data_IF_458165740865
#
_entry.id   IF_458165740865
#
_cell.length_a   1.000
_cell.length_b   1.000
_cell.length_c   1.000
_cell.angle_alpha   90.00
_cell.angle_beta   90.00
_cell.angle_gamma   90.00
#
_symmetry.space_group_name_H-M   'P 1'
#
loop_
_entity.id
_entity.type
_entity.pdbx_description
1 polymer ?
#
# COMPACT_ATOMS: atom_id res chain seq x y z
N UNK A 1 -0.44 6.41 -7.18
CA UNK A 1 -0.93 7.33 -6.66
C UNK A 1 -2.32 7.36 -7.34
N UNK A 2 -2.44 7.89 -8.41
CA UNK A 2 -3.73 7.58 -9.07
C UNK A 2 -4.50 6.76 -9.63
N UNK A 3 -3.72 5.66 -9.68
CA UNK A 3 -4.87 4.19 -10.06
C UNK A 3 -5.29 3.94 -8.70
N UNK A 4 -4.39 4.07 -7.72
CA UNK A 4 -4.96 3.67 -6.30
C UNK A 4 -6.41 4.71 -5.96
N UNK A 5 -5.94 6.05 -6.25
CA UNK A 5 -7.31 6.59 -5.98
C UNK A 5 -8.82 6.71 -7.15
N UNK A 6 -8.80 5.98 -8.24
CA UNK A 6 -9.39 6.14 -9.25
C UNK A 6 -10.34 4.81 -8.63
N UNK A 7 -9.33 4.11 -8.26
CA UNK A 7 -10.15 2.31 -7.90
C UNK A 7 -11.17 2.91 -6.07
N UNK A 8 -10.40 3.74 -5.69
CA UNK A 8 -10.85 3.28 -3.70
C UNK A 8 -11.81 4.52 -3.79
N UNK A 9 -11.50 5.87 -4.31
CA UNK A 9 -12.41 6.85 -3.89
C UNK A 9 -13.99 6.41 -4.26
N UNK A 10 -14.07 6.22 -5.25
CA UNK A 10 -15.78 5.82 -5.85
C UNK A 10 -16.54 5.31 -4.26
N UNK A 11 -15.44 3.70 -4.04
CA UNK A 11 -15.96 3.34 -2.64
C UNK A 11 -16.11 4.14 -1.22
N UNK A 12 -15.96 5.50 -1.82
CA UNK A 12 -15.81 6.46 -0.59
C UNK A 12 -14.55 6.43 0.36
N UNK A 13 -13.33 5.99 -0.48
CA UNK A 13 -12.20 5.67 0.36
C UNK A 13 -11.39 6.77 -0.13
N UNK A 14 -11.35 8.06 0.34
CA UNK A 14 -9.91 9.14 -0.02
C UNK A 14 -9.24 9.23 0.53
N UNK A 15 -7.79 8.73 -0.03
CA UNK A 15 -6.45 8.42 -0.33
C UNK A 15 -5.67 10.00 -0.22
N UNK A 16 -5.10 10.25 0.56
CA UNK A 16 -5.02 11.84 0.58
C UNK A 16 -2.94 11.97 1.31
N UNK A 17 -1.71 12.01 -0.02
CA UNK A 17 -0.83 12.36 0.37
C UNK A 17 -0.61 13.46 1.36
N UNK A 18 -0.38 12.87 2.60
CA UNK A 18 -0.56 13.61 4.09
C UNK A 18 0.87 14.43 4.25
N UNK A 19 2.24 13.83 3.74
CA UNK A 19 3.62 14.07 3.64
C UNK A 19 4.21 13.23 3.17
N UNK A 20 5.47 13.32 2.69
CA UNK A 20 6.64 13.23 2.11
C UNK A 20 7.85 13.30 2.85
N UNK A 21 8.70 12.31 3.10
CA UNK A 21 10.03 12.28 3.62
C UNK A 21 10.83 11.22 2.87
N UNK A 22 12.45 11.83 2.32
CA UNK A 22 13.40 10.32 2.52
C UNK A 22 13.69 9.83 3.35
N UNK A 23 13.89 8.64 2.68
CA UNK A 23 14.03 7.55 3.53
C UNK A 23 15.78 7.47 3.81
N UNK A 24 16.46 6.98 4.90
CA UNK A 24 18.14 6.59 4.99
C UNK A 24 18.12 5.85 3.59
N UNK A 25 19.40 5.98 3.03
CA UNK A 25 20.05 5.86 2.10
C UNK A 25 20.13 4.22 2.22
N UNK A 26 20.70 3.69 3.75
CA UNK A 26 20.70 2.23 3.74
C UNK A 26 19.09 1.51 3.52
N UNK A 27 18.14 2.10 3.50
CA UNK A 27 16.47 1.84 2.95
C UNK A 27 16.44 1.75 1.25
N UNK A 28 17.52 2.10 0.90
CA UNK A 28 16.74 2.06 -0.59
C UNK A 28 16.91 0.99 -1.55
N UNK A 29 17.64 -0.01 -0.61
CA UNK A 29 17.77 -1.55 -1.52
C UNK A 29 17.25 -2.66 -0.70
N UNK A 30 16.36 -3.15 -0.61
CA UNK A 30 15.87 -4.51 0.32
C UNK A 30 16.22 -5.69 -0.17
N UNK A 31 17.18 -6.59 0.12
CA UNK A 31 17.47 -8.01 -0.04
C UNK A 31 17.16 -8.82 1.12
N UNK A 32 16.34 -8.73 2.24
CA UNK A 32 16.27 -9.18 3.21
C UNK A 32 14.55 -9.41 3.81
N UNK A 33 14.49 -10.07 4.85
CA UNK A 33 13.13 -9.83 6.10
C UNK A 33 14.14 -9.08 6.52
N UNK A 34 14.62 -8.80 7.38
CA UNK A 34 15.65 -8.21 8.16
C UNK A 34 15.00 -6.34 7.98
N UNK A 35 15.28 -6.30 6.23
CA UNK A 35 15.47 -5.11 5.53
C UNK A 35 14.12 -4.36 6.12
N UNK A 36 13.06 -5.65 5.12
CA UNK A 36 12.13 -4.97 6.04
C UNK A 36 11.44 -4.43 6.72
N UNK A 37 11.48 -5.61 8.05
CA UNK A 37 11.57 -5.32 9.31
C UNK A 37 11.83 -3.50 9.95
N UNK A 38 12.70 -3.40 9.39
CA UNK A 38 13.62 -2.09 9.88
C UNK A 38 13.05 -0.95 9.29
N UNK A 39 12.14 -0.75 8.51
CA UNK A 39 11.55 -0.20 8.22
C UNK A 39 10.30 0.56 9.02
N UNK A 40 10.40 -0.54 10.03
CA UNK A 40 9.37 -0.12 11.41
C UNK A 40 9.80 0.83 12.01
N UNK A 41 10.48 1.68 12.04
CA UNK A 41 12.05 2.49 12.47
C UNK A 41 11.19 3.93 11.87
N UNK A 42 10.74 3.84 10.36
CA UNK A 42 9.81 4.58 9.73
C UNK A 42 8.40 4.91 9.34
N UNK A 43 7.69 4.40 10.35
CA UNK A 43 6.77 4.31 10.39
C UNK A 43 5.90 6.09 11.08
N UNK A 44 4.89 6.68 10.73
CA UNK A 44 4.40 7.72 11.22
C UNK A 44 2.71 6.70 11.64
N UNK A 45 2.66 7.01 12.55
CA UNK A 45 1.40 6.86 13.70
C UNK A 45 0.34 7.13 12.57
N UNK A 46 -0.77 6.24 12.69
CA UNK A 46 -2.06 7.09 12.32
C UNK A 46 -2.17 7.33 10.75
N UNK A 47 -1.17 6.96 9.63
CA UNK A 47 -1.18 6.70 8.38
C UNK A 47 -1.06 5.19 7.92
N UNK A 48 -1.52 5.19 6.21
CA UNK A 48 -1.16 4.12 5.63
C UNK A 48 0.83 5.29 5.49
N UNK A 49 1.49 4.05 6.10
CA UNK A 49 2.56 4.14 5.54
C UNK A 49 3.08 3.27 4.49
N UNK A 50 3.79 4.35 3.40
CA UNK A 50 4.14 3.74 1.63
C UNK A 50 5.21 4.15 1.61
N UNK A 51 6.44 3.03 1.67
CA UNK A 51 7.88 2.95 1.33
C UNK A 51 8.36 2.59 0.17
N UNK A 52 8.71 3.84 -0.96
CA UNK A 52 9.38 3.61 -2.38
C UNK A 52 10.95 3.28 -2.16
N UNK A 53 11.58 2.06 -2.73
CA UNK A 53 12.67 1.79 -2.65
C UNK A 53 13.15 2.07 -4.06
N UNK A 54 14.09 1.72 -4.23
CA UNK A 54 14.72 1.26 -5.56
C UNK A 54 14.79 0.02 -5.61
N UNK A 55 15.19 -0.55 -5.14
CA UNK A 55 14.98 -2.23 -5.41
C UNK A 55 14.67 -3.02 -3.80
N UNK A 56 13.55 -4.12 -4.22
CA UNK A 56 12.95 -5.10 -3.60
C UNK A 56 12.79 -6.33 -3.87
N UNK A 57 13.88 -7.23 -3.25
CA UNK A 57 14.35 -8.42 -3.62
C UNK A 57 13.44 -9.80 -3.00
N UNK A 58 12.85 -10.60 -3.81
CA UNK A 58 12.05 -11.29 -3.33
C UNK A 58 12.53 -12.22 -1.75
N UNK A 59 12.25 -12.04 -0.52
CA UNK A 59 13.05 -12.76 0.20
C UNK A 59 12.40 -13.79 0.69
N UNK A 60 11.43 -14.52 -0.05
CA UNK A 60 10.80 -15.90 -0.29
C UNK A 60 11.69 -16.79 -1.34
N UNK A 61 12.30 -16.14 -2.64
CA UNK A 61 12.99 -16.32 -3.65
C UNK A 61 13.63 -15.22 -4.16
N UNK A 62 15.04 -15.00 -3.67
CA UNK A 62 15.98 -14.12 -4.11
C UNK A 62 16.40 -14.02 -4.98
N UNK A 63 16.22 -15.23 -6.09
CA UNK A 63 16.75 -14.86 -7.59
C UNK A 63 15.74 -13.97 -8.05
N UNK A 64 14.57 -13.62 -7.95
CA UNK A 64 13.35 -12.61 -8.44
C UNK A 64 13.48 -11.17 -7.67
N UNK A 65 12.86 -10.23 -8.07
CA UNK A 65 12.49 -9.21 -7.55
C UNK A 65 11.37 -8.86 -7.55
N UNK A 66 10.64 -8.05 -6.75
CA UNK A 66 9.12 -7.83 -6.19
C UNK A 66 9.06 -5.95 -6.66
N UNK A 67 7.80 -5.38 -7.32
CA UNK A 67 7.45 -4.79 -7.43
C UNK A 67 6.96 -3.85 -6.36
N UNK A 68 6.26 -4.64 -5.12
CA UNK A 68 4.71 -4.19 -4.39
C UNK A 68 5.28 -5.48 -2.97
N UNK A 69 5.21 -5.04 -2.14
CA UNK A 69 4.66 -5.57 -0.95
C UNK A 69 3.86 -5.04 0.27
N UNK A 70 2.55 -5.54 0.68
CA UNK A 70 1.82 -5.36 2.07
C UNK A 70 2.59 -6.37 3.31
N UNK A 71 4.14 -5.57 4.05
CA UNK A 71 4.23 -6.10 5.09
C UNK A 71 3.70 -5.62 6.56
N UNK A 72 3.85 -6.79 7.02
CA UNK A 72 3.68 -7.10 8.41
C UNK A 72 5.06 -7.79 9.50
N UNK A 73 5.66 -6.66 10.01
CA UNK A 73 6.28 -6.95 10.53
C UNK A 73 6.46 -8.18 11.86
N UNK A 74 7.54 -8.74 12.22
CA UNK A 74 7.37 -10.28 12.50
C UNK A 74 6.98 -10.08 14.26
N UNK A 75 7.81 -8.92 14.58
CA UNK A 75 7.79 -8.95 15.75
C UNK A 75 6.34 -8.30 16.77
N UNK A 76 5.98 -7.05 15.76
CA UNK A 76 5.05 -6.46 16.25
C UNK A 76 3.96 -6.48 14.77
N UNK A 77 3.08 -7.44 14.63
CA UNK A 77 2.52 -7.57 13.55
C UNK A 77 1.45 -6.35 13.21
N UNK A 78 0.84 -5.94 14.11
CA UNK A 78 0.19 -4.56 14.05
C UNK A 78 0.94 -3.32 13.61
N UNK A 79 2.11 -3.87 13.09
CA UNK A 79 2.75 -2.40 12.66
C UNK A 79 2.82 -2.94 11.11
N UNK A 80 2.36 -2.67 10.55
CA UNK A 80 2.23 -3.21 8.60
C UNK A 80 2.09 -1.77 8.05
N UNK A 81 2.45 -1.90 7.08
CA UNK A 81 2.73 -1.24 5.70
C UNK A 81 2.95 -1.70 4.41
N UNK A 82 2.95 -0.70 3.19
CA UNK A 82 3.31 -0.96 1.90
C UNK A 82 4.92 -0.87 1.29
N UNK A 83 5.20 -1.60 0.72
CA UNK A 83 6.81 -1.26 0.53
C UNK A 83 6.45 -1.48 -1.36
N UNK A 84 6.79 -0.34 -1.71
CA UNK A 84 6.32 -0.65 -3.61
C UNK A 84 7.62 -0.20 -3.78
N UNK A 85 8.60 -0.40 -5.14
CA UNK A 85 9.26 -0.43 -5.28
C UNK A 85 9.29 0.82 -6.65
N UNK A 86 10.88 1.78 -6.70
CA UNK A 86 10.25 3.43 -7.72
C UNK A 86 9.98 2.43 -9.33
N UNK A 87 10.12 1.50 -9.41
CA UNK A 87 10.15 0.99 -11.54
C UNK A 87 8.42 -0.22 -10.87
N UNK A 88 8.00 0.44 -10.16
CA UNK A 88 6.61 -0.51 -10.03
C UNK A 88 5.58 -0.21 -11.44
N UNK A 89 5.18 -0.77 -11.49
CA UNK A 89 3.72 -0.53 -12.57
C UNK A 89 2.99 0.06 -11.76
N UNK A 90 1.65 1.51 -12.72
CA UNK A 90 0.93 2.01 -11.71
C UNK A 90 0.07 2.04 -10.94
N UNK A 91 -0.45 0.51 -11.38
CA UNK A 91 -1.48 -0.09 -10.74
C UNK A 91 -0.67 -1.37 -9.33
N UNK A 92 0.46 -0.98 -9.06
CA UNK A 92 1.19 -2.08 -8.00
C UNK A 92 0.92 -1.41 -6.61
N UNK A 93 1.07 -0.10 -6.25
CA UNK A 93 0.51 0.50 -5.30
C UNK A 93 -0.95 0.14 -5.06
N UNK A 94 -2.33 0.04 -5.67
CA UNK A 94 -3.72 -0.02 -5.85
C UNK A 94 -3.57 -1.75 -4.81
N UNK A 95 -2.43 -2.60 -5.85
CA UNK A 95 -2.98 -4.16 -5.13
C UNK A 95 -2.12 -4.01 -4.05
N UNK A 96 -1.23 -3.73 -3.70
CA UNK A 96 -1.10 -3.57 -1.99
C UNK A 96 -1.54 -2.89 -1.37
N UNK A 97 -2.37 -2.21 -1.57
CA UNK A 97 -3.50 -1.13 -0.69
C UNK A 97 -4.37 -2.03 -0.13
N UNK A 98 -4.43 -2.59 -1.13
CA UNK A 98 -6.12 -4.16 -1.62
C UNK A 98 -5.36 -4.92 -0.23
N UNK A 99 -4.70 -5.58 -0.40
CA UNK A 99 -3.81 -6.13 0.25
C UNK A 99 -3.66 -5.75 2.47
N UNK A 100 -3.40 -4.74 2.05
CA UNK A 100 -3.56 -3.64 3.35
C UNK A 100 -5.39 -3.86 3.77
N UNK A 101 -5.97 -3.61 3.16
CA UNK A 101 -7.40 -3.69 3.44
C UNK A 101 -7.70 -4.83 3.74
N UNK A 102 -6.73 -6.09 3.38
CA UNK A 102 -7.32 -7.55 3.81
C UNK A 102 -7.96 -8.37 2.66
N UNK A 103 -7.48 -7.99 1.60
CA UNK A 103 -7.74 -8.49 0.30
C UNK A 103 -6.52 -9.63 0.00
N UNK A 104 -7.06 -10.99 -0.37
CA UNK A 104 -6.42 -11.73 -1.01
C UNK A 104 -6.17 -11.66 -2.90
N UNK A 105 -5.22 -12.44 -2.97
CA UNK A 105 -4.89 -12.53 -4.59
C UNK A 105 -6.32 -13.13 -5.27
N UNK A 106 -6.80 -12.88 -6.12
CA UNK A 106 -7.41 -13.34 -7.36
C UNK A 106 -7.31 -13.85 -8.75
N UNK A 107 -7.47 -14.98 -9.03
CA UNK A 107 -7.40 -15.84 -10.50
C UNK A 107 -7.82 -14.98 -11.54
N UNK A 108 -8.82 -13.90 -11.10
CA UNK A 108 -9.85 -12.92 -12.50
C UNK A 108 -9.35 -12.55 -13.30
N UNK A 109 -8.92 -12.58 -14.22
CA UNK A 109 -8.15 -11.37 -14.87
C UNK A 109 -8.46 -10.02 -15.00
N UNK A 110 -7.77 -9.43 -15.21
CA UNK A 110 -7.94 -7.77 -14.79
C UNK A 110 -8.62 -6.89 -12.94
N UNK A 111 -8.62 -8.36 -12.49
CA UNK A 111 -8.92 -8.12 -10.95
C UNK A 111 -7.82 -7.43 -10.21
N UNK A 112 -8.08 -6.36 -9.58
CA UNK A 112 -6.45 -5.46 -8.87
C UNK A 112 -5.70 -6.69 -8.25
N UNK A 113 -6.43 -8.00 -7.63
CA UNK A 113 -5.86 -8.67 -7.21
C UNK A 113 -4.73 -10.20 -7.59
N UNK A 114 -5.14 -10.09 -9.10
CA UNK A 114 -4.34 -10.56 -10.24
C UNK A 114 -3.32 -10.28 -10.50
N UNK A 115 -2.60 -11.34 -10.50
CA UNK A 115 -1.26 -11.21 -11.67
C UNK A 115 -1.53 -10.94 -13.13
N UNK A 116 -3.16 -11.44 -13.39
CA UNK A 116 -3.15 -11.75 -14.89
C UNK A 116 -3.82 -10.31 -15.37
N UNK A 117 -3.53 -10.23 -16.93
CA UNK A 117 -3.70 -8.50 -17.21
C UNK A 117 -4.01 -8.77 -18.66
N UNK A 118 -4.71 -8.09 -18.86
CA UNK A 118 -5.05 -7.59 -20.56
C UNK A 118 -4.92 -6.02 -21.13
N UNK A 119 -5.53 -5.62 -21.78
CA UNK A 119 -5.88 -4.34 -22.22
C UNK A 119 -6.93 -3.90 -21.87
N UNK A 120 -7.90 -4.88 -20.95
CA UNK A 120 -8.66 -4.21 -20.07
C UNK A 120 -8.36 -3.34 -18.62
N UNK A 121 -9.40 -2.73 -18.14
CA UNK A 121 -9.72 -1.94 -17.07
C UNK A 121 -9.30 -2.55 -16.08
N UNK A 122 -8.64 -2.38 -15.00
CA UNK A 122 -7.99 -3.16 -13.85
C UNK A 122 -9.41 -2.73 -12.60
N UNK A 123 -10.18 -3.74 -12.26
CA UNK A 123 -11.32 -3.49 -11.14
C UNK A 123 -10.84 -4.41 -10.12
N UNK A 124 -12.18 -3.91 -9.28
CA UNK A 124 -12.55 -4.53 -7.81
C UNK A 124 -14.04 -5.17 -8.12
N UNK A 125 -13.94 -6.70 -7.33
CA UNK A 125 -15.61 -6.97 -7.39
C UNK A 125 -16.35 -6.70 -5.93
N UNK A 126 -17.78 -6.74 -5.99
CA UNK A 126 -18.68 -6.37 -5.23
C UNK A 126 -18.23 -6.83 -3.48
N UNK A 127 -16.98 -8.40 -3.73
CA UNK A 127 -17.22 -8.46 -2.17
C UNK A 127 -15.80 -8.02 -2.10
N UNK A 128 -14.93 -7.69 -2.81
CA UNK A 128 -13.77 -7.04 -2.53
C UNK A 128 -13.98 -5.50 -2.02
N UNK A 129 -14.90 -4.51 -2.55
CA UNK A 129 -15.18 -3.54 -2.61
C UNK A 129 -15.67 -3.24 -0.92
N UNK A 130 -16.64 -4.72 -0.44
CA UNK A 130 -17.58 -4.16 0.71
C UNK A 130 -16.32 -4.41 1.88
N UNK A 131 -15.36 -5.75 1.85
CA UNK A 131 -14.43 -5.73 2.31
C UNK A 131 -13.15 -5.15 2.93
N UNK A 132 -13.29 -3.84 1.92
CA UNK A 132 -12.07 -3.03 1.75
C UNK A 132 -12.68 -1.96 2.88
N UNK A 133 -14.57 -1.70 2.25
CA UNK A 133 -15.33 -0.60 3.72
C UNK A 133 -15.19 -1.26 4.77
N UNK A 134 -15.27 -2.04 4.76
CA UNK A 134 -15.36 -3.02 6.45
C UNK A 134 -14.12 -2.63 7.09
N UNK A 135 -12.86 -3.27 6.38
CA UNK A 135 -11.41 -2.42 7.32
C UNK A 135 -10.90 -0.84 7.22
N UNK A 136 -11.46 -0.61 6.45
CA UNK A 136 -11.67 0.65 6.55
C UNK A 136 -12.47 1.63 7.58
N UNK A 137 -13.73 1.49 7.98
CA UNK A 137 -14.30 1.71 9.17
C UNK A 137 -13.52 1.07 10.45
N UNK A 138 -12.35 -0.11 10.30
CA UNK A 138 -12.23 -1.01 11.43
C UNK A 138 -11.08 -0.13 11.91
N UNK A 139 -9.81 0.13 10.85
CA UNK A 139 -9.02 0.69 10.98
C UNK A 139 -8.95 2.53 11.77
N UNK A 140 -10.07 3.00 11.43
CA UNK A 140 -10.94 4.57 11.66
C UNK A 140 -11.10 4.32 14.02
N UNK A 141 -12.40 3.27 13.25
CA UNK A 141 -12.57 3.14 14.56
C UNK A 141 -11.78 2.47 15.61
N UNK A 142 -10.46 1.55 15.63
CA UNK A 142 -9.35 1.10 16.27
C UNK A 142 -8.39 2.49 16.62
N UNK A 143 -8.38 3.35 15.75
CA UNK A 143 -7.90 4.52 15.72
C UNK A 143 -6.01 4.12 14.77
N UNK A 144 -6.10 2.83 14.47
CA UNK A 144 -4.96 2.61 13.17
C UNK A 144 -4.73 3.55 12.49
N UNK A 145 -6.04 4.27 11.78
CA UNK A 145 -5.79 5.42 10.93
C UNK A 145 -6.75 6.56 11.42
N UNK A 146 -6.19 7.89 10.88
CA UNK A 146 -6.84 9.34 11.18
C UNK A 146 -7.87 9.02 9.99
N UNK A 147 -8.80 9.77 10.14
CA UNK A 147 -9.61 9.71 8.78
C UNK A 147 -9.13 11.38 8.25
N UNK A 148 -9.53 11.49 6.89
CA UNK A 148 -9.31 12.61 6.16
C UNK A 148 -9.88 13.67 6.64
N UNK A 149 -9.81 14.53 6.57
CA UNK A 149 -10.27 15.63 7.28
C UNK A 149 -11.21 16.10 6.08
N UNK A 150 -12.62 16.65 6.11
CA UNK A 150 -13.21 16.76 4.69
C UNK A 150 -12.39 18.94 4.31
N UNK A 151 -11.65 19.36 5.39
CA UNK A 151 -10.85 20.77 4.61
C UNK A 151 -9.76 20.17 4.05
N UNK A 152 -9.41 20.61 2.91
CA UNK A 152 -7.85 20.35 2.37
C UNK A 152 -6.66 21.30 3.30
N UNK A 153 -5.61 20.85 3.15
CA UNK A 153 -4.51 21.25 4.53
C UNK A 153 -4.68 22.74 3.35
N UNK A 154 -4.10 23.47 4.43
CA UNK A 154 -3.65 24.98 3.56
C UNK A 154 -2.46 25.05 2.87
N UNK A 155 -2.60 25.64 1.24
CA UNK A 155 -1.25 25.51 0.40
C UNK A 155 -0.36 26.26 1.03
N UNK A 156 0.65 25.50 1.13
CA UNK A 156 2.04 25.61 1.11
C UNK A 156 2.16 26.92 0.65
N UNK A 157 3.03 28.18 1.23
CA UNK A 157 3.51 29.17 0.60
C UNK A 157 4.34 29.31 -0.31
N UNK A 158 4.41 29.50 -1.48
CA UNK A 158 5.39 29.19 -2.49
C UNK A 158 6.60 29.99 -2.43
#
# INVERSE_FOLDING_TARGET
MAEAKRLFEPLGIRLRTVSTRTLAPGHARLETRSDRDALVAALTPKQINVMIVASLRDVDDPSLHRMGVHWRNRKTPSRHYVIVAASAMPSVLAHELGHYFGLGHSDVVNNLMSYSRTAGQVFLDGAQEARILSMARLYVSTKLLAPVPDTPPPADPA
#
